data_IF_242783581572
#
_entry.id   IF_242783581572
#
_cell.length_a   1.000
_cell.length_b   1.000
_cell.length_c   1.000
_cell.angle_alpha   90.00
_cell.angle_beta   90.00
_cell.angle_gamma   90.00
#
_symmetry.space_group_name_H-M   'P 1'
#
loop_
_entity.id
_entity.type
_entity.pdbx_description
1 polymer ?
#
# COMPACT_ATOMS: atom_id res chain seq x y z
N UNK A 1 -1.64 20.28 10.48
CA UNK A 1 -1.26 19.25 11.11
C UNK A 1 -0.29 18.54 10.30
N UNK A 2 1.06 18.32 10.47
CA UNK A 2 2.14 17.71 9.56
C UNK A 2 2.02 16.60 9.62
N UNK A 3 1.54 15.28 9.23
CA UNK A 3 1.93 13.80 9.38
C UNK A 3 2.99 13.76 8.37
N UNK A 4 3.75 13.21 8.76
CA UNK A 4 4.98 12.90 7.93
C UNK A 4 4.48 11.68 6.94
N UNK A 5 4.09 11.68 6.17
CA UNK A 5 3.61 10.48 4.69
C UNK A 5 4.87 9.76 4.64
N UNK A 6 5.63 9.29 5.42
CA UNK A 6 6.72 8.34 5.63
C UNK A 6 5.84 6.65 5.83
N UNK A 7 4.58 6.20 4.74
CA UNK A 7 4.28 5.11 5.15
C UNK A 7 4.76 4.51 3.73
N UNK A 8 5.47 3.32 3.89
CA UNK A 8 5.63 1.93 2.71
C UNK A 8 5.55 2.36 1.46
N UNK A 9 6.76 2.33 0.28
CA UNK A 9 6.76 2.44 -1.01
C UNK A 9 5.25 2.53 -2.11
N UNK A 10 4.27 1.52 -1.40
CA UNK A 10 2.59 2.23 -1.42
C UNK A 10 1.93 3.29 -1.76
N UNK A 11 2.55 4.13 -1.00
CA UNK A 11 1.88 5.37 -0.39
C UNK A 11 2.28 6.27 -1.52
N UNK A 12 3.05 6.16 -3.22
CA UNK A 12 3.22 6.81 -3.98
C UNK A 12 1.87 6.60 -5.21
N UNK A 13 1.52 4.95 -5.29
CA UNK A 13 0.40 4.63 -5.51
C UNK A 13 -0.89 4.99 -5.63
N UNK A 14 -1.38 4.96 -4.66
CA UNK A 14 -2.62 5.76 -3.94
C UNK A 14 -2.40 7.00 -3.80
N UNK A 15 -1.30 7.81 -3.40
CA UNK A 15 -1.15 9.04 -3.50
C UNK A 15 -1.94 9.98 -5.01
N UNK A 16 -1.23 9.20 -5.90
CA UNK A 16 -2.18 9.32 -6.94
C UNK A 16 -3.56 9.21 -7.43
N UNK A 17 -3.92 8.35 -6.99
CA UNK A 17 -5.34 8.48 -7.19
C UNK A 17 -6.21 9.16 -6.38
N UNK A 18 -5.88 9.40 -4.86
CA UNK A 18 -6.97 9.86 -4.11
C UNK A 18 -6.59 11.21 -3.17
N UNK A 19 -4.83 11.87 -3.50
CA UNK A 19 -5.19 13.31 -3.37
C UNK A 19 -4.19 12.66 -1.50
N UNK A 20 -3.40 13.49 -1.05
CA UNK A 20 -2.64 13.56 0.14
C UNK A 20 -3.20 13.29 1.94
N UNK A 21 -4.81 14.19 1.46
CA UNK A 21 -5.31 14.06 2.57
C UNK A 21 -6.21 12.65 3.03
N UNK A 22 -6.90 12.39 1.66
CA UNK A 22 -7.85 10.90 1.70
C UNK A 22 -6.84 9.73 1.91
N UNK A 23 -5.75 9.61 1.43
CA UNK A 23 -4.63 8.61 1.84
C UNK A 23 -4.11 8.77 3.34
N UNK A 24 -4.15 10.09 3.81
CA UNK A 24 -3.62 10.12 5.79
C UNK A 24 -5.05 9.52 6.06
N UNK A 25 -6.38 10.02 5.98
CA UNK A 25 -7.29 9.69 6.37
C UNK A 25 -7.69 7.84 6.79
N UNK A 26 -7.32 7.35 5.23
CA UNK A 26 -7.17 5.93 4.87
C UNK A 26 -6.16 5.14 5.59
N UNK A 27 -4.91 5.60 5.96
CA UNK A 27 -3.72 5.09 6.32
C UNK A 27 -3.84 5.20 8.34
N UNK A 28 -4.74 5.98 8.42
CA UNK A 28 -5.05 6.20 9.73
C UNK A 28 -6.15 5.17 10.03
N UNK A 29 -7.02 5.11 9.34
CA UNK A 29 -8.26 3.95 9.43
C UNK A 29 -7.96 2.85 9.28
N UNK A 30 -6.78 2.29 8.82
CA UNK A 30 -6.18 0.97 8.44
C UNK A 30 -5.58 0.37 9.39
N UNK A 31 -5.02 1.44 10.52
CA UNK A 31 -3.99 0.76 11.62
C UNK A 31 -4.85 1.06 13.00
N UNK A 32 -3.61 0.16 13.89
CA UNK A 32 -4.11 0.06 15.29
C UNK A 32 -2.43 0.54 16.24
N UNK A 33 -2.27 1.70 16.66
CA UNK A 33 -1.70 2.41 17.16
C UNK A 33 -1.97 2.19 19.07
N UNK A 34 -1.00 1.58 18.95
CA UNK A 34 -1.12 1.13 20.77
C UNK A 34 0.79 2.16 21.24
N UNK A 35 -0.27 3.02 21.94
CA UNK A 35 0.92 3.93 22.90
C UNK A 35 1.42 3.33 23.80
N UNK A 36 3.15 3.76 24.26
CA UNK A 36 3.86 3.41 25.32
C UNK A 36 4.02 4.27 26.06
N UNK A 37 4.47 4.22 27.40
CA UNK A 37 4.68 5.09 28.70
C UNK A 37 6.24 5.05 28.24
N UNK A 38 6.83 4.72 27.56
CA UNK A 38 8.60 4.76 27.24
C UNK A 38 8.84 6.22 26.32
N UNK A 39 9.45 6.85 27.04
CA UNK A 39 9.88 8.41 26.36
C UNK A 39 11.32 8.43 25.08
N UNK A 40 12.27 7.57 25.68
CA UNK A 40 13.09 7.11 24.63
C UNK A 40 13.00 6.46 23.39
N UNK A 41 13.19 6.53 22.17
CA UNK A 41 13.13 5.92 20.90
C UNK A 41 14.14 4.50 21.37
N UNK A 42 15.65 4.67 21.74
CA UNK A 42 16.39 3.98 21.99
C UNK A 42 16.35 2.52 22.88
N UNK A 43 15.43 3.29 24.23
CA UNK A 43 15.07 2.65 25.10
C UNK A 43 13.87 1.29 24.72
N UNK A 44 13.03 1.88 23.49
CA UNK A 44 11.85 0.62 23.64
C UNK A 44 12.70 0.02 22.43
N UNK A 45 13.22 0.27 21.30
CA UNK A 45 14.15 -0.52 20.85
C UNK A 45 14.98 -1.76 20.99
N UNK A 46 15.97 -1.48 22.18
CA UNK A 46 16.43 -2.37 22.72
C UNK A 46 15.39 -3.34 23.83
N UNK A 47 14.29 -3.41 23.76
CA UNK A 47 13.37 -3.73 24.48
C UNK A 47 12.99 -4.67 23.28
N UNK A 48 12.51 -4.11 22.59
CA UNK A 48 12.23 -5.27 21.31
C UNK A 48 13.03 -5.47 20.88
N UNK A 49 14.16 -5.37 20.54
CA UNK A 49 15.46 -6.37 20.31
C UNK A 49 15.42 -7.67 20.85
N UNK A 50 15.63 -7.09 22.56
CA UNK A 50 15.75 -8.57 23.70
C UNK A 50 14.36 -8.99 23.38
N UNK A 51 13.62 -8.93 23.58
CA UNK A 51 12.19 -9.72 22.40
C UNK A 51 12.09 -10.80 22.07
N UNK A 52 13.43 -10.70 21.21
CA UNK A 52 13.83 -11.73 20.19
C UNK A 52 12.99 -10.93 18.75
N UNK A 53 12.55 -10.04 18.39
CA UNK A 53 12.66 -8.88 16.94
C UNK A 53 13.60 -8.13 16.76
N UNK A 54 13.84 -7.98 14.89
CA UNK A 54 14.67 -7.35 14.25
C UNK A 54 14.40 -6.23 13.96
N UNK A 55 14.95 -4.89 14.86
CA UNK A 55 14.41 -3.65 14.44
C UNK A 55 15.40 -3.43 13.54
N UNK A 56 14.86 -2.73 12.21
CA UNK A 56 15.77 -2.25 11.33
C UNK A 56 15.31 -0.92 10.77
N UNK A 57 15.90 0.08 10.74
CA UNK A 57 15.78 1.62 10.45
C UNK A 57 15.27 1.85 8.85
N UNK A 58 14.19 2.54 8.37
CA UNK A 58 13.91 2.73 7.10
C UNK A 58 13.71 4.30 6.92
N UNK A 59 14.75 5.04 6.81
CA UNK A 59 14.67 6.46 6.81
C UNK A 59 14.40 6.88 8.24
N UNK A 60 13.01 7.23 8.60
CA UNK A 60 12.72 7.78 9.75
C UNK A 60 11.75 6.92 10.62
N UNK A 61 11.72 5.13 10.37
CA UNK A 61 10.61 4.42 10.26
C UNK A 61 11.64 3.64 11.10
N UNK A 62 11.04 2.79 12.02
CA UNK A 62 11.60 2.17 12.09
C UNK A 62 10.84 0.29 12.56
N UNK A 63 11.63 0.06 11.59
CA UNK A 63 10.31 -1.72 11.28
C UNK A 63 10.40 -2.68 12.59
N UNK A 64 10.02 -3.70 13.29
CA UNK A 64 10.34 -4.25 13.70
C UNK A 64 9.56 -5.69 12.90
N UNK A 65 10.81 -6.52 12.59
CA UNK A 65 10.40 -7.68 11.72
C UNK A 65 10.32 -8.84 12.85
N UNK A 66 9.80 -10.17 11.83
CA UNK A 66 9.50 -11.38 13.37
C UNK A 66 9.21 -12.90 12.10
N UNK A 67 9.15 -13.72 12.37
CA UNK A 67 8.70 -14.78 11.72
C UNK A 67 9.16 -14.87 10.57
N UNK A 68 10.82 -14.35 10.25
CA UNK A 68 11.76 -14.49 9.44
C UNK A 68 11.61 -13.23 8.35
N UNK A 69 11.10 -12.39 8.46
CA UNK A 69 10.56 -11.13 7.92
C UNK A 69 9.41 -11.29 7.20
N UNK A 70 8.25 -12.02 7.54
CA UNK A 70 7.22 -12.24 6.64
C UNK A 70 6.32 -10.95 7.71
N UNK A 71 6.59 -11.18 8.66
CA UNK A 71 5.35 -9.93 9.37
C UNK A 71 6.39 -9.38 10.33
N UNK A 72 5.90 -8.13 10.65
CA UNK A 72 6.27 -6.66 10.86
C UNK A 72 5.16 -5.70 11.63
N UNK A 73 6.31 -5.03 12.34
CA UNK A 73 5.24 -3.86 12.66
C UNK A 73 6.07 -2.25 12.89
N UNK A 74 5.34 -1.36 13.07
CA UNK A 74 6.42 -0.32 13.15
C UNK A 74 6.63 0.21 14.72
N UNK A 75 7.25 0.75 14.68
CA UNK A 75 7.93 1.78 16.16
C UNK A 75 8.13 3.14 15.66
N UNK A 76 7.12 3.69 16.01
CA UNK A 76 7.17 5.76 15.64
C UNK A 76 6.66 6.15 16.30
N UNK A 77 7.04 7.76 16.66
CA UNK A 77 6.89 8.86 17.08
C UNK A 77 5.46 9.81 16.88
N UNK A 78 4.43 9.62 17.64
CA UNK A 78 2.74 10.25 16.83
C UNK A 78 2.77 11.36 18.16
N UNK A 79 2.80 12.47 18.21
CA UNK A 79 2.76 13.98 18.85
C UNK A 79 3.46 13.57 20.12
N UNK A 80 4.59 13.55 19.81
CA UNK A 80 5.94 13.29 20.88
C UNK A 80 5.26 11.64 21.81
N UNK A 81 4.41 11.20 21.33
CA UNK A 81 4.34 9.60 22.23
C UNK A 81 4.96 8.42 21.55
N UNK A 82 5.58 7.83 21.45
CA UNK A 82 6.49 6.56 21.19
C UNK A 82 4.90 5.33 20.94
N UNK A 83 4.24 4.69 19.90
CA UNK A 83 3.83 3.81 19.76
C UNK A 83 4.00 2.33 18.49
N UNK A 84 3.61 1.45 19.31
CA UNK A 84 3.25 0.21 18.12
C UNK A 84 2.33 0.93 17.11
N UNK A 85 2.44 0.81 15.71
CA UNK A 85 1.81 0.80 14.97
C UNK A 85 1.23 -0.90 14.02
N UNK A 86 0.73 -1.18 14.25
CA UNK A 86 -0.58 -2.81 13.39
C UNK A 86 -1.26 -2.22 12.57
N UNK A 87 -1.28 -3.44 11.62
CA UNK A 87 -2.42 -3.63 10.70
C UNK A 87 -3.67 -3.96 11.58
N UNK A 88 -4.83 -3.07 10.74
CA UNK A 88 -6.54 -3.62 11.11
C UNK A 88 -6.83 -5.10 10.57
N UNK A 89 -5.66 -6.12 9.87
CA UNK A 89 -5.89 -7.09 10.24
C UNK A 89 -4.63 -8.13 10.55
N UNK A 90 -3.93 -7.49 11.44
CA UNK A 90 -2.99 -8.29 12.19
C UNK A 90 -3.99 -9.18 13.23
N UNK A 91 -3.45 -11.13 13.79
CA UNK A 91 -4.24 -11.09 14.66
C UNK A 91 -3.90 -10.72 15.83
N UNK A 92 -5.71 -10.78 16.69
CA UNK A 92 -4.91 -10.43 18.25
C UNK A 92 -4.05 -11.03 18.87
N UNK A 93 -3.94 -12.10 18.53
CA UNK A 93 -2.90 -13.09 19.42
C UNK A 93 -1.66 -12.16 18.85
N UNK A 94 -1.23 -11.89 17.58
CA UNK A 94 0.03 -11.78 17.35
C UNK A 94 0.39 -10.76 17.86
N UNK A 95 -0.44 -9.63 18.15
CA UNK A 95 -0.07 -8.13 18.59
C UNK A 95 -0.18 -8.59 20.48
N UNK A 96 -1.04 -9.75 20.98
CA UNK A 96 -0.92 -10.00 22.22
C UNK A 96 0.08 -10.27 23.02
N UNK A 97 0.95 -11.61 21.70
CA UNK A 97 2.19 -11.76 22.03
C UNK A 97 3.55 -10.91 21.87
N UNK A 98 3.40 -10.17 20.89
CA UNK A 98 4.45 -9.09 20.62
C UNK A 98 4.61 -8.40 21.95
N UNK A 99 3.38 -7.74 22.76
CA UNK A 99 3.09 -6.70 23.86
C UNK A 99 3.58 -7.60 25.01
N UNK A 100 3.62 -9.07 25.37
CA UNK A 100 3.56 -9.64 26.35
C UNK A 100 5.22 -10.19 26.25
N UNK A 101 5.72 -9.97 24.72
CA UNK A 101 7.35 -10.80 24.92
C UNK A 101 8.13 -9.66 25.32
N UNK A 102 7.78 -8.46 24.91
CA UNK A 102 8.64 -7.07 24.86
C UNK A 102 8.36 -6.29 26.48
N UNK A 103 7.01 -6.57 27.18
CA UNK A 103 6.73 -6.15 28.60
C UNK A 103 7.82 -7.16 29.32
N UNK A 104 7.26 -8.70 29.33
CA UNK A 104 7.91 -9.90 29.79
C UNK A 104 9.91 -9.29 30.00
N UNK A 105 10.32 -8.61 29.31
CA UNK A 105 11.48 -8.27 28.95
C UNK A 105 11.88 -6.83 29.92
N UNK A 106 10.75 -6.21 29.92
CA UNK A 106 11.03 -4.41 30.37
C UNK A 106 10.42 -4.92 31.89
N UNK A 107 9.71 -5.84 32.25
CA UNK A 107 9.61 -6.49 33.88
C UNK A 107 8.39 -5.78 34.06
N UNK A 108 7.34 -4.50 33.10
CA UNK A 108 7.04 -3.77 33.13
C UNK A 108 5.92 -3.75 32.65
N UNK A 109 4.58 -2.94 32.89
CA UNK A 109 3.77 -2.49 31.49
C UNK A 109 4.11 -1.68 30.98
N UNK A 110 4.02 -1.36 29.53
CA UNK A 110 4.85 -0.21 28.71
C UNK A 110 4.02 0.33 27.60
N UNK A 111 2.86 -0.73 27.29
CA UNK A 111 1.91 -0.27 26.55
C UNK A 111 0.66 -0.09 27.35
N UNK A 112 -0.40 1.36 26.37
CA UNK A 112 -1.71 1.68 26.74
C UNK A 112 -2.49 0.34 26.05
N UNK A 113 -3.54 -0.58 26.33
CA UNK A 113 -3.97 -1.26 25.11
C UNK A 113 -4.91 -1.57 26.39
N UNK A 114 -6.60 -1.98 25.53
CA UNK A 114 -7.32 -2.56 25.77
C UNK A 114 -7.76 -3.86 25.77
N UNK A 115 -7.68 -4.80 26.07
CA UNK A 115 -7.73 -6.29 25.25
C UNK A 115 -9.19 -6.49 24.71
N UNK A 116 -10.08 -6.11 25.53
CA UNK A 116 -11.70 -6.20 25.26
C UNK A 116 -12.02 -5.02 23.94
N UNK A 117 -11.41 -4.30 23.83
CA UNK A 117 -11.25 -3.42 22.42
C UNK A 117 -10.28 -4.31 21.09
N UNK A 118 -9.53 -5.06 21.65
CA UNK A 118 -8.94 -5.71 20.64
C UNK A 118 -9.56 -7.27 20.47
N UNK A 119 -10.56 -7.57 21.48
CA UNK A 119 -11.05 -8.94 21.01
C UNK A 119 -12.26 -8.41 20.18
N UNK A 120 -13.08 -7.66 20.07
CA UNK A 120 -13.54 -7.27 19.60
C UNK A 120 -13.63 -7.26 17.88
N UNK A 121 -12.26 -7.33 17.90
CA UNK A 121 -12.03 -7.36 16.16
C UNK A 121 -12.25 -8.28 15.44
N UNK A 122 -12.08 -9.45 16.09
CA UNK A 122 -11.92 -10.48 15.96
C UNK A 122 -13.55 -10.97 15.41
N UNK A 123 -14.50 -11.00 16.35
CA UNK A 123 -15.88 -11.17 15.88
C UNK A 123 -16.51 -10.11 14.78
N UNK A 124 -15.79 -9.20 14.70
CA UNK A 124 -16.68 -8.58 12.97
C UNK A 124 -15.91 -8.79 11.88
N UNK A 125 -17.10 -9.19 11.13
CA UNK A 125 -16.96 -9.50 9.84
C UNK A 125 -15.55 -8.70 9.04
N UNK A 126 -14.81 -9.47 8.14
CA UNK A 126 -13.61 -9.02 7.44
C UNK A 126 -14.49 -8.18 6.64
N UNK A 127 -14.25 -6.55 7.11
CA UNK A 127 -15.15 -5.64 6.61
C UNK A 127 -14.07 -5.42 4.85
N UNK A 128 -15.15 -5.60 3.90
CA UNK A 128 -14.91 -5.99 2.46
C UNK A 128 -14.34 -4.41 2.29
N UNK A 129 -12.69 -4.12 2.46
CA UNK A 129 -12.10 -2.57 2.86
C UNK A 129 -12.00 -2.98 0.68
N UNK A 130 -12.48 -1.51 0.22
CA UNK A 130 -11.82 -1.06 -0.79
C UNK A 130 -11.01 -0.28 -1.18
N UNK A 131 -10.01 -0.41 -1.91
CA UNK A 131 -8.79 0.61 -1.93
C UNK A 131 -8.83 1.39 -3.48
N UNK A 132 -9.00 2.52 -3.14
CA UNK A 132 -8.75 3.28 -4.67
C UNK A 132 -7.70 2.83 -5.41
N UNK A 133 -7.69 3.03 -6.69
CA UNK A 133 -6.85 3.46 -7.61
C UNK A 133 -6.45 4.47 -8.96
N UNK A 134 -5.50 3.99 -9.50
CA UNK A 134 -5.18 5.14 -10.91
C UNK A 134 -6.01 4.69 -12.21
N UNK A 135 -6.51 3.52 -11.56
CA UNK A 135 -6.94 2.81 -13.28
C UNK A 135 -7.64 3.60 -13.82
N UNK A 136 -7.69 4.15 -15.04
CA UNK A 136 -8.82 4.35 -15.27
C UNK A 136 -9.79 3.41 -16.66
N UNK A 137 -8.81 2.99 -17.57
CA UNK A 137 -9.10 2.66 -18.86
C UNK A 137 -9.40 0.79 -18.25
N UNK A 138 -10.15 0.18 -18.87
CA UNK A 138 -11.24 -1.50 -18.83
C UNK A 138 -9.73 -2.55 -19.22
N UNK A 139 -9.43 -1.95 -20.29
CA UNK A 139 -8.66 -2.26 -21.58
C UNK A 139 -7.34 -2.76 -21.01
N UNK A 140 -6.68 -1.57 -21.02
CA UNK A 140 -5.79 -1.35 -20.34
C UNK A 140 -4.96 -2.33 -19.04
N UNK A 141 -6.26 -1.79 -18.39
CA UNK A 141 -5.81 -2.45 -16.75
C UNK A 141 -6.01 -4.33 -17.04
N UNK A 142 -7.05 -4.55 -17.76
CA UNK A 142 -6.85 -5.95 -18.46
C UNK A 142 -6.18 -6.26 -19.41
N UNK A 143 -5.22 -5.68 -19.77
CA UNK A 143 -3.87 -5.90 -20.36
C UNK A 143 -2.45 -5.91 -19.54
N UNK A 144 -2.43 -5.07 -18.25
CA UNK A 144 -1.65 -5.15 -17.06
C UNK A 144 -1.80 -5.99 -16.36
N UNK A 145 -2.77 -6.59 -16.18
CA UNK A 145 -2.58 -7.69 -15.05
C UNK A 145 -2.79 -9.27 -15.78
N UNK A 146 -2.87 -9.16 -17.44
CA UNK A 146 -2.24 -9.98 -18.07
C UNK A 146 -1.07 -10.37 -18.48
N UNK A 147 -0.36 -9.42 -18.54
CA UNK A 147 0.97 -8.83 -18.82
C UNK A 147 1.93 -9.06 -17.32
N UNK A 148 1.27 -8.81 -16.54
CA UNK A 148 1.74 -9.80 -14.83
C UNK A 148 1.85 -10.87 -14.54
N UNK A 149 1.04 -11.81 -15.63
CA UNK A 149 0.66 -12.90 -15.41
C UNK A 149 -0.68 -13.54 -14.71
N UNK A 150 -1.16 -12.26 -14.24
CA UNK A 150 -2.36 -12.82 -13.82
C UNK A 150 -3.37 -12.99 -14.93
N UNK A 151 -4.20 -14.02 -14.31
CA UNK A 151 -5.40 -14.21 -15.26
C UNK A 151 -6.82 -13.44 -14.92
N UNK A 152 -7.33 -12.71 -15.35
CA UNK A 152 -8.33 -12.06 -15.24
C UNK A 152 -9.96 -12.14 -15.52
N UNK A 153 -11.16 -11.83 -15.06
CA UNK A 153 -12.24 -12.30 -15.36
C UNK A 153 -13.02 -11.09 -15.43
N UNK A 154 -13.46 -10.16 -16.74
CA UNK A 154 -14.20 -9.28 -17.29
C UNK A 154 -15.64 -9.73 -17.24
N UNK A 155 -16.24 -8.70 -16.07
CA UNK A 155 -18.08 -8.78 -15.98
C UNK A 155 -18.35 -8.04 -17.21
N UNK A 156 -19.74 -8.05 -17.66
CA UNK A 156 -20.50 -7.47 -18.24
C UNK A 156 -20.63 -5.80 -17.64
N UNK A 157 -20.43 -5.47 -16.94
CA UNK A 157 -20.87 -4.31 -16.09
C UNK A 157 -19.39 -3.54 -16.03
N UNK A 158 -17.94 -3.81 -16.94
CA UNK A 158 -16.98 -3.44 -16.88
C UNK A 158 -16.32 -4.01 -14.99
N UNK A 159 -16.58 -4.73 -14.57
CA UNK A 159 -15.86 -5.24 -13.13
C UNK A 159 -14.90 -6.34 -13.76
N UNK A 160 -13.81 -6.26 -12.87
CA UNK A 160 -12.26 -7.03 -13.52
C UNK A 160 -12.18 -8.10 -12.06
N UNK A 161 -12.50 -9.07 -11.83
CA UNK A 161 -11.94 -9.96 -10.68
C UNK A 161 -10.51 -10.86 -11.25
N UNK A 162 -10.18 -11.13 -9.95
CA UNK A 162 -8.76 -12.07 -10.50
C UNK A 162 -8.44 -12.08 -9.47
N UNK A 163 -6.99 -13.83 -9.29
CA UNK A 163 -7.29 -14.33 -7.83
C UNK A 163 -5.24 -14.42 -8.05
N UNK A 164 -5.08 -14.06 -6.77
CA UNK A 164 -3.34 -13.51 -6.48
C UNK A 164 -3.09 -14.39 -5.35
N UNK A 165 -2.59 -15.42 -5.65
CA UNK A 165 -2.12 -16.48 -4.29
C UNK A 165 -3.75 -16.94 -3.80
N UNK A 166 -3.75 -17.13 -2.23
CA UNK A 166 -5.28 -17.05 -1.52
C UNK A 166 -5.87 -15.42 -1.71
N UNK A 167 -5.58 -14.66 -2.54
CA UNK A 167 -6.46 -13.73 -2.75
C UNK A 167 -7.29 -13.21 -3.43
N UNK A 168 -8.67 -12.58 -3.62
CA UNK A 168 -8.96 -12.37 -4.94
C UNK A 168 -9.32 -11.02 -4.70
N UNK A 169 -9.02 -9.83 -5.75
CA UNK A 169 -8.91 -9.00 -5.86
C UNK A 169 -10.16 -8.78 -7.04
N UNK A 170 -11.23 -7.58 -6.61
CA UNK A 170 -11.92 -7.05 -7.61
C UNK A 170 -12.28 -5.55 -7.70
N UNK A 171 -11.44 -5.00 -8.80
CA UNK A 171 -11.44 -3.90 -9.32
C UNK A 171 -13.28 -4.05 -10.21
N UNK A 172 -13.52 -2.58 -9.28
CA UNK A 172 -14.87 -2.11 -10.12
C UNK A 172 -15.04 -0.32 -9.76
N UNK A 173 -16.03 -0.12 -10.46
CA UNK A 173 -16.04 1.52 -10.56
C UNK A 173 -17.33 1.88 -10.14
N UNK A 174 -17.59 2.44 -8.72
CA UNK A 174 -19.03 2.56 -8.70
C UNK A 174 -19.43 3.96 -8.96
N UNK A 175 -19.38 4.87 -8.63
CA UNK A 175 -19.20 6.45 -9.33
C UNK A 175 -18.20 7.23 -9.14
N UNK A 176 -16.80 6.48 -9.60
CA UNK A 176 -15.53 7.12 -9.79
C UNK A 176 -15.52 6.88 -10.91
N UNK A 177 -14.23 7.98 -11.50
CA UNK A 177 -13.36 7.73 -12.95
C UNK A 177 -12.54 6.86 -12.80
N UNK A 178 -12.30 6.25 -11.56
CA UNK A 178 -10.89 5.12 -11.48
C UNK A 178 -11.58 4.35 -10.95
N UNK A 179 -10.96 2.92 -11.10
CA UNK A 179 -10.98 1.75 -10.65
C UNK A 179 -10.73 1.99 -8.92
N UNK A 180 -11.89 0.83 -8.20
CA UNK A 180 -11.37 0.68 -6.85
C UNK A 180 -11.24 -0.93 -7.04
N UNK A 181 -9.87 -1.67 -5.79
CA UNK A 181 -10.47 -2.41 -6.02
C UNK A 181 -10.88 -3.13 -4.53
N UNK A 182 -11.59 -4.41 -4.07
CA UNK A 182 -11.72 -4.61 -3.08
C UNK A 182 -11.20 -6.14 -3.01
N UNK A 183 -10.89 -6.08 -2.08
CA UNK A 183 -9.51 -7.41 -1.40
C UNK A 183 -10.60 -8.41 -0.24
N UNK A 184 -11.30 -9.52 -0.75
CA UNK A 184 -11.79 -10.53 -0.31
C UNK A 184 -10.35 -11.79 -0.39
N UNK A 185 -10.01 -12.17 0.87
CA UNK A 185 -9.10 -13.78 1.51
C UNK A 185 -8.66 -13.13 2.91
N UNK A 186 -7.78 -14.66 3.25
CA UNK A 186 -6.90 -14.08 4.75
C UNK A 186 -5.22 -14.22 4.10
N UNK A 187 -4.79 -13.25 3.24
CA UNK A 187 -4.16 -12.82 2.98
C UNK A 187 -3.44 -11.89 4.16
N UNK A 188 -2.11 -11.92 4.52
CA UNK A 188 -0.98 -10.63 4.52
C UNK A 188 -1.26 -9.59 3.88
N UNK A 189 -1.79 -8.35 4.64
CA UNK A 189 -2.26 -7.93 3.46
C UNK A 189 -1.14 -6.52 2.87
N UNK A 190 0.22 -7.06 3.58
CA UNK A 190 1.28 -6.23 2.92
C UNK A 190 1.69 -7.32 1.74
N UNK A 191 2.00 -8.47 1.33
CA UNK A 191 2.09 -8.96 0.29
C UNK A 191 0.78 -8.66 -1.00
N UNK A 192 -0.28 -8.81 -0.53
CA UNK A 192 -0.94 -8.03 -1.84
C UNK A 192 -0.48 -6.57 -2.51
N UNK A 193 -0.06 -5.57 -0.90
CA UNK A 193 0.03 -4.59 -1.28
C UNK A 193 1.79 -4.08 -2.17
N UNK A 194 2.22 -5.35 -2.28
CA UNK A 194 3.54 -5.36 -2.78
C UNK A 194 2.96 -5.51 -4.54
N UNK A 195 2.31 -6.83 -4.41
CA UNK A 195 1.64 -7.38 -5.89
C UNK A 195 0.91 -5.97 -6.46
N UNK A 196 0.10 -5.01 -5.93
CA UNK A 196 -0.72 -3.72 -6.38
C UNK A 196 0.17 -2.82 -6.87
N UNK A 197 1.59 -2.53 -6.03
CA UNK A 197 2.53 -2.09 -6.34
C UNK A 197 3.27 -2.12 -7.96
N UNK A 198 3.70 -3.59 -8.01
CA UNK A 198 4.11 -3.72 -9.25
C UNK A 198 3.32 -3.86 -10.33
N UNK A 199 1.40 -3.92 -10.36
CA UNK A 199 0.54 -3.66 -11.13
C UNK A 199 0.20 -2.37 -11.42
N UNK A 200 0.82 -1.66 -10.69
CA UNK A 200 0.73 0.01 -10.89
C UNK A 200 1.46 0.61 -11.93
N UNK A 201 2.74 -0.10 -11.57
CA UNK A 201 3.95 0.36 -12.42
C UNK A 201 4.11 -0.05 -13.75
N UNK A 202 3.29 -0.82 -14.01
CA UNK A 202 2.91 -1.74 -15.21
C UNK A 202 2.08 -1.12 -15.60
N UNK A 203 1.20 -0.72 -14.84
CA UNK A 203 -0.09 0.23 -15.74
C UNK A 203 0.47 1.48 -15.95
N UNK A 204 1.49 1.91 -15.48
CA UNK A 204 1.34 3.32 -16.16
C UNK A 204 2.89 3.35 -17.29
N UNK A 205 3.47 2.13 -17.16
CA UNK A 205 4.12 1.75 -18.54
C UNK A 205 3.27 1.84 -19.71
N UNK A 206 2.15 0.81 -19.50
CA UNK A 206 0.97 0.52 -20.59
C UNK A 206 0.49 1.82 -20.84
N UNK A 207 -0.13 2.71 -20.08
CA UNK A 207 -0.74 4.21 -20.20
C UNK A 207 0.21 5.07 -21.19
N UNK A 208 1.79 5.16 -20.66
CA UNK A 208 2.77 5.59 -21.51
C UNK A 208 3.08 5.34 -22.66
N UNK A 209 3.24 3.74 -22.83
CA UNK A 209 3.06 3.06 -24.46
C UNK A 209 1.82 3.31 -25.23
N UNK A 210 0.44 3.31 -24.76
CA UNK A 210 -0.35 3.59 -25.52
C UNK A 210 -0.17 4.78 -25.89
N UNK A 211 -0.32 6.24 -24.93
CA UNK A 211 -0.46 7.43 -25.58
C UNK A 211 0.56 7.58 -26.46
N UNK A 212 1.77 7.58 -26.43
CA UNK A 212 3.22 7.36 -27.61
C UNK A 212 2.31 7.06 -28.74
N UNK A 213 1.93 5.67 -28.85
CA UNK A 213 1.35 5.32 -30.16
C UNK A 213 0.30 5.81 -30.45
N UNK A 214 -0.11 6.18 -29.99
CA UNK A 214 -2.20 7.17 -30.30
C UNK A 214 -1.51 8.57 -30.54
N UNK A 215 -0.16 9.16 -30.25
CA UNK A 215 0.25 10.45 -30.66
C UNK A 215 0.91 9.81 -31.84
N UNK A 216 1.49 8.88 -32.25
CA UNK A 216 2.56 8.36 -33.28
C UNK A 216 1.45 8.61 -34.95
N UNK A 217 0.19 7.81 -34.14
CA UNK A 217 -0.98 7.22 -35.24
C UNK A 217 -1.70 8.19 -35.67
N UNK A 218 -1.60 9.64 -34.85
CA UNK A 218 -2.44 10.68 -35.38
C UNK A 218 -1.76 11.93 -35.88
N UNK A 219 -0.03 11.91 -35.75
CA UNK A 219 0.27 12.24 -36.49
C UNK A 219 0.84 11.93 -37.46
N UNK A 220 1.00 10.84 -38.19
CA UNK A 220 0.85 10.37 -39.14
C UNK A 220 -0.48 10.39 -40.07
N UNK A 221 -1.48 11.04 -39.46
CA UNK A 221 -3.08 11.29 -40.20
C UNK A 221 -2.60 13.02 -40.36
N UNK A 222 -1.97 13.66 -39.66
CA UNK A 222 -1.73 15.25 -40.04
C UNK A 222 -0.73 15.52 -40.29
N UNK A 223 -0.58 16.70 -40.78
CA UNK A 223 0.72 17.46 -41.66
C UNK A 223 1.68 17.46 -40.24
N UNK A 224 2.23 16.71 -39.33
CA UNK A 224 3.12 16.84 -38.05
C UNK A 224 3.95 15.89 -38.11
N UNK A 225 5.36 15.94 -37.54
CA UNK A 225 6.35 15.31 -37.82
C UNK A 225 7.13 15.20 -36.26
N UNK A 226 7.19 14.03 -35.89
CA UNK A 226 7.59 13.74 -34.83
C UNK A 226 9.98 14.25 -35.37
N UNK A 227 10.08 15.60 -34.36
CA UNK A 227 11.39 15.99 -34.31
C UNK A 227 12.77 15.39 -33.95
N UNK A 228 12.17 15.16 -32.32
CA UNK A 228 12.80 14.33 -31.46
C UNK A 228 12.19 13.62 -30.26
N UNK A 229 12.40 12.46 -29.90
CA UNK A 229 12.74 11.97 -28.65
C UNK A 229 13.55 11.69 -27.48
N UNK A 230 13.14 11.91 -26.67
CA UNK A 230 14.18 12.25 -25.68
C UNK A 230 13.67 11.18 -24.21
N UNK A 231 14.42 10.57 -23.48
CA UNK A 231 14.22 9.42 -22.52
C UNK A 231 14.48 10.43 -21.16
N UNK A 232 14.10 10.86 -20.10
CA UNK A 232 14.64 11.65 -18.95
C UNK A 232 14.95 10.86 -17.89
N UNK A 233 15.81 11.11 -17.21
CA UNK A 233 16.19 10.75 -16.09
C UNK A 233 15.12 9.81 -15.12
N UNK A 234 13.95 10.93 -15.12
CA UNK A 234 12.89 9.70 -14.21
C UNK A 234 11.74 9.12 -15.26
N UNK A 235 12.34 8.59 -16.36
CA UNK A 235 11.96 7.95 -17.32
C UNK A 235 10.40 8.28 -18.31
N UNK A 236 10.28 9.93 -18.20
CA UNK A 236 9.43 10.31 -18.70
C UNK A 236 9.74 10.34 -20.19
N UNK A 237 8.98 10.54 -21.09
CA UNK A 237 9.06 10.68 -22.99
C UNK A 237 8.68 12.42 -23.05
N UNK A 238 9.99 12.79 -23.77
CA UNK A 238 9.27 13.83 -24.35
C UNK A 238 9.47 14.19 -25.64
N UNK A 239 8.33 14.15 -26.36
CA UNK A 239 8.07 14.44 -28.10
C UNK A 239 8.12 15.78 -28.42
N UNK A 240 9.28 16.24 -29.09
CA UNK A 240 9.07 17.54 -30.58
C UNK A 240 8.62 17.54 -31.63
N UNK A 241 7.51 17.94 -31.58
CA UNK A 241 6.70 17.42 -32.61
C UNK A 241 6.81 19.10 -33.60
N UNK A 242 7.29 18.92 -34.82
CA UNK A 242 7.54 19.85 -36.02
C UNK A 242 5.90 19.71 -36.93
N UNK A 243 5.56 21.48 -37.17
CA UNK A 243 3.86 21.44 -37.61
C UNK A 243 4.89 21.85 -39.09
N UNK A 244 4.25 20.52 -40.74
CA UNK A 244 4.68 21.56 -41.38
C UNK A 244 3.80 22.35 -42.39
#
# INVERSE_FOLDING_TARGET
MSVTLTLIPLVLVLRAAIGDKNLNDWIESSQIKIQTNIKDENELIVLVKKAGYDVIKEGKLLKANFNGGRDFFFLEKANGILAATFSKNDSVETIKKFINDVEGVAKSKIFEYNIENLAKKDEGNFQEESFPTNFVDEKLLAKTLRDYGINTQVAGNGTIQCNVENTTLIFYKENSTNYEVKIRGNSQIRGIYEQLNAIDEEYKKNVQSYTYNKVVEKLKQTNMNIESEEVMEDDSLVLTININ
#
